data_IF_636135636463
#
_entry.id   IF_636135636463
#
_cell.length_a   1.000
_cell.length_b   1.000
_cell.length_c   1.000
_cell.angle_alpha   90.00
_cell.angle_beta   90.00
_cell.angle_gamma   90.00
#
_symmetry.space_group_name_H-M   'P 1'
#
loop_
_entity.id
_entity.type
_entity.pdbx_description
1 polymer ?
#
# COMPACT_ATOMS: atom_id res chain seq x y z
N UNK A 1 20.16 3.48 -18.35
CA UNK A 1 19.36 4.09 -19.32
C UNK A 1 19.97 3.68 -20.94
N UNK A 2 20.13 3.42 -22.10
CA UNK A 2 20.77 3.52 -23.14
C UNK A 2 20.15 4.02 -23.96
N UNK A 3 20.80 5.76 -23.70
CA UNK A 3 20.42 6.93 -24.70
C UNK A 3 21.12 6.52 -26.38
N UNK A 4 21.63 5.72 -26.70
CA UNK A 4 22.52 5.36 -27.54
C UNK A 4 21.90 5.03 -28.56
N UNK A 5 20.57 4.53 -28.55
CA UNK A 5 19.34 4.45 -29.54
C UNK A 5 18.26 4.77 -30.11
N UNK A 6 17.86 5.76 -29.55
CA UNK A 6 17.43 7.22 -30.21
C UNK A 6 17.85 8.21 -31.47
N UNK A 7 17.59 8.10 -32.20
CA UNK A 7 18.09 9.28 -33.17
C UNK A 7 18.25 10.55 -32.54
N UNK A 8 19.56 11.18 -32.92
CA UNK A 8 19.71 12.15 -32.24
C UNK A 8 18.51 13.54 -32.59
N UNK A 9 18.08 13.63 -33.75
CA UNK A 9 17.30 15.04 -33.96
C UNK A 9 16.03 14.57 -33.37
N UNK A 10 15.51 13.47 -32.87
CA UNK A 10 14.18 12.84 -31.83
C UNK A 10 14.66 13.59 -30.75
N UNK A 11 16.21 12.84 -30.51
CA UNK A 11 16.25 13.13 -29.28
C UNK A 11 16.08 14.54 -28.30
N UNK A 12 17.31 15.73 -28.99
CA UNK A 12 16.89 17.11 -29.75
C UNK A 12 15.29 17.87 -29.42
N UNK A 13 14.38 17.38 -30.24
CA UNK A 13 12.82 17.78 -30.33
C UNK A 13 12.14 17.43 -28.69
N UNK A 14 12.57 15.79 -28.31
CA UNK A 14 12.40 15.53 -27.18
C UNK A 14 12.94 16.08 -26.07
N UNK A 15 13.80 16.43 -25.98
CA UNK A 15 14.20 17.31 -24.93
C UNK A 15 13.55 19.31 -24.91
N UNK A 16 13.46 19.51 -26.05
CA UNK A 16 12.34 21.05 -25.96
C UNK A 16 11.28 20.49 -25.49
N UNK A 17 10.35 19.48 -25.99
CA UNK A 17 9.42 19.75 -25.27
C UNK A 17 9.59 19.47 -23.60
N UNK A 18 10.47 18.61 -23.28
CA UNK A 18 10.15 18.38 -21.87
C UNK A 18 10.33 19.46 -21.12
N UNK A 19 11.21 20.39 -21.80
CA UNK A 19 11.84 22.05 -20.89
C UNK A 19 10.36 22.78 -21.09
N UNK A 20 9.74 22.88 -22.12
CA UNK A 20 8.25 23.21 -21.92
C UNK A 20 7.22 22.72 -21.02
N UNK A 21 7.39 21.69 -20.98
CA UNK A 21 6.34 20.51 -20.26
C UNK A 21 6.54 21.16 -18.88
N UNK A 22 7.74 20.60 -18.44
CA UNK A 22 8.41 20.95 -17.15
C UNK A 22 8.71 22.69 -16.65
N UNK A 23 7.92 23.72 -17.45
CA UNK A 23 7.78 25.34 -17.21
C UNK A 23 6.18 24.93 -16.91
N UNK A 24 5.45 24.46 -17.79
CA UNK A 24 4.03 24.54 -17.35
C UNK A 24 3.73 23.32 -16.30
N UNK A 25 4.58 22.38 -16.10
CA UNK A 25 3.67 21.69 -14.49
C UNK A 25 4.91 22.40 -13.31
N UNK A 26 5.80 22.99 -13.35
CA UNK A 26 6.07 24.13 -12.51
C UNK A 26 5.17 25.50 -12.04
N UNK A 27 4.52 25.86 -12.91
CA UNK A 27 3.29 26.92 -12.68
C UNK A 27 2.00 26.38 -12.61
N UNK A 28 2.03 25.21 -12.67
CA UNK A 28 0.96 23.94 -12.21
C UNK A 28 0.75 23.87 -10.40
N UNK A 29 2.06 23.64 -10.11
CA UNK A 29 2.56 23.10 -8.67
C UNK A 29 2.48 24.99 -8.12
N UNK A 30 3.00 25.66 -8.36
CA UNK A 30 2.76 27.04 -7.48
C UNK A 30 1.62 27.62 -7.23
N UNK A 31 0.42 27.32 -8.56
CA UNK A 31 -0.93 27.32 -7.88
C UNK A 31 -1.30 26.46 -7.03
N UNK A 32 -1.13 25.24 -7.53
CA UNK A 32 -1.43 24.13 -6.32
C UNK A 32 -1.07 24.74 -4.93
N UNK A 33 0.35 25.61 -4.66
CA UNK A 33 1.15 25.33 -3.23
C UNK A 33 0.14 27.11 -2.98
N UNK A 34 0.07 27.92 -3.88
CA UNK A 34 -0.94 29.03 -3.75
C UNK A 34 -2.40 28.17 -2.89
N UNK A 35 -3.13 27.91 -3.60
CA UNK A 35 -4.66 27.91 -3.09
C UNK A 35 -4.70 26.31 -2.22
N UNK A 36 -3.29 25.58 -2.05
CA UNK A 36 -3.17 24.82 -0.77
C UNK A 36 -2.83 25.69 0.70
N UNK A 37 -2.33 27.03 0.41
CA UNK A 37 -2.00 27.66 1.31
C UNK A 37 -3.22 28.53 2.17
N UNK A 38 -4.03 29.05 0.70
CA UNK A 38 -5.39 30.10 0.80
C UNK A 38 -5.90 28.88 2.10
N UNK A 39 -6.47 27.48 1.60
CA UNK A 39 -7.63 26.65 1.96
C UNK A 39 -6.73 25.95 3.24
N UNK A 40 -5.34 25.79 3.76
CA UNK A 40 -4.96 25.60 5.11
C UNK A 40 -5.64 26.22 6.35
N UNK A 41 -5.93 27.50 6.03
CA UNK A 41 -6.82 27.90 7.12
C UNK A 41 -8.06 27.58 7.65
N UNK A 42 -8.90 27.57 6.70
CA UNK A 42 -10.23 26.46 6.60
C UNK A 42 -10.19 25.33 6.97
N UNK A 43 -9.25 24.56 6.35
CA UNK A 43 -9.41 23.08 6.91
C UNK A 43 -8.57 22.85 8.46
N UNK A 44 -7.81 24.16 9.18
CA UNK A 44 -7.01 23.89 10.55
C UNK A 44 -8.38 24.76 11.54
N UNK A 45 -9.01 25.52 10.85
CA UNK A 45 -10.45 25.81 11.80
C UNK A 45 -11.48 24.92 11.98
N UNK A 46 -11.32 23.87 10.97
CA UNK A 46 -12.00 22.75 11.00
C UNK A 46 -11.67 21.63 11.69
N UNK A 47 -10.63 21.42 12.26
CA UNK A 47 -9.96 20.11 13.07
C UNK A 47 -9.53 18.99 12.15
N UNK A 48 -9.38 19.56 11.20
CA UNK A 48 -9.18 18.20 9.70
C UNK A 48 -7.80 17.78 9.67
N UNK A 49 -7.43 18.31 10.79
CA UNK A 49 -5.65 17.28 11.19
C UNK A 49 -5.21 17.43 12.77
N UNK A 50 -5.11 16.03 12.68
CA UNK A 50 -4.78 15.95 14.41
C UNK A 50 -2.95 15.78 14.63
N UNK A 51 -2.89 16.32 15.51
CA UNK A 51 -0.75 16.10 15.82
C UNK A 51 -0.84 14.87 16.79
N UNK A 52 0.11 14.19 16.20
CA UNK A 52 0.84 12.65 16.93
C UNK A 52 1.32 13.56 18.40
N UNK A 53 0.56 12.99 19.64
CA UNK A 53 1.47 13.66 20.92
C UNK A 53 2.06 12.56 21.16
N UNK A 54 2.73 12.63 21.87
CA UNK A 54 3.90 11.77 22.97
C UNK A 54 3.63 11.68 24.50
N UNK A 55 3.38 11.16 25.02
CA UNK A 55 3.44 10.94 26.18
C UNK A 55 4.11 9.40 26.60
N UNK A 56 5.15 9.83 27.86
CA UNK A 56 6.19 9.03 27.81
C UNK A 56 6.12 7.78 28.76
N UNK A 57 5.28 7.54 29.17
CA UNK A 57 4.47 6.56 29.90
C UNK A 57 3.49 5.73 29.38
N UNK A 58 2.98 6.17 28.27
CA UNK A 58 2.17 5.87 27.02
C UNK A 58 3.09 4.87 26.35
N UNK A 59 4.28 5.54 25.93
CA UNK A 59 5.02 5.13 24.69
C UNK A 59 5.81 4.04 25.33
N UNK A 60 6.15 3.84 26.32
CA UNK A 60 6.89 2.29 27.20
C UNK A 60 6.37 1.22 27.18
N UNK A 61 4.46 1.34 27.55
CA UNK A 61 3.36 0.44 27.61
C UNK A 61 3.30 0.09 25.82
N UNK A 62 3.15 1.33 24.87
CA UNK A 62 2.96 0.86 23.64
C UNK A 62 3.84 0.43 22.99
N UNK A 63 5.46 0.22 23.36
CA UNK A 63 6.43 -1.20 23.08
C UNK A 63 6.64 -2.34 22.93
N UNK A 64 5.91 -2.72 24.24
CA UNK A 64 6.01 -3.99 24.45
C UNK A 64 4.35 -4.61 23.50
N UNK A 65 3.77 -3.73 23.02
CA UNK A 65 2.37 -4.68 22.44
C UNK A 65 3.02 -5.12 21.01
N UNK A 66 2.69 -6.43 21.19
CA UNK A 66 3.25 -7.64 19.89
C UNK A 66 2.81 -6.94 18.40
N UNK A 67 3.81 -7.12 17.14
CA UNK A 67 3.44 -6.79 16.39
C UNK A 67 3.81 -7.88 14.97
N UNK A 68 3.21 -8.17 14.07
CA UNK A 68 3.49 -8.65 13.00
C UNK A 68 3.28 -7.81 11.61
N UNK A 69 4.33 -8.18 10.65
CA UNK A 69 4.71 -7.72 9.27
C UNK A 69 4.18 -8.79 8.52
N UNK A 70 3.33 -8.12 6.85
CA UNK A 70 3.48 -8.89 5.83
C UNK A 70 3.49 -8.05 4.74
N UNK A 71 4.35 -8.14 3.65
CA UNK A 71 4.42 -7.92 2.51
C UNK A 71 4.39 -9.41 1.42
N UNK A 72 4.13 -9.32 0.03
CA UNK A 72 4.44 -10.39 -0.98
C UNK A 72 4.95 -9.41 -1.87
N UNK A 73 5.58 -10.41 -2.78
CA UNK A 73 6.52 -9.24 -4.30
C UNK A 73 6.51 -10.95 -5.00
N UNK A 74 6.06 -10.87 -6.01
CA UNK A 74 6.35 -11.55 -7.81
C UNK A 74 6.76 -11.32 -8.76
N UNK A 75 7.32 -12.35 -9.23
CA UNK A 75 7.73 -11.60 -10.46
C UNK A 75 7.13 -12.61 -11.19
N UNK A 76 6.53 -12.54 -12.56
CA UNK A 76 6.44 -13.70 -14.05
C UNK A 76 7.12 -13.80 -15.08
N UNK A 77 7.66 -15.13 -15.26
CA UNK A 77 8.81 -15.18 -16.28
C UNK A 77 7.97 -16.11 -17.39
N UNK A 78 8.62 -16.33 -18.56
CA UNK A 78 8.41 -17.39 -19.52
C UNK A 78 7.19 -16.57 -20.68
N UNK A 79 5.72 -17.15 -21.34
CA UNK A 79 5.42 -16.49 -22.29
C UNK A 79 5.28 -16.88 -23.76
N UNK A 80 5.82 -18.36 -23.58
CA UNK A 80 6.47 -19.21 -25.19
C UNK A 80 5.11 -20.16 -25.11
N UNK A 81 3.97 -20.51 -26.04
CA UNK A 81 3.14 -20.97 -26.29
C UNK A 81 2.36 -20.32 -25.82
N UNK A 82 2.31 -19.76 -24.77
CA UNK A 82 1.29 -19.06 -23.66
C UNK A 82 1.51 -19.60 -22.38
N UNK A 83 2.74 -20.20 -21.80
CA UNK A 83 3.09 -20.74 -20.97
C UNK A 83 4.04 -19.81 -19.94
N UNK A 84 3.53 -19.45 -18.43
CA UNK A 84 4.28 -18.49 -17.63
C UNK A 84 4.18 -19.32 -16.41
N UNK A 85 5.52 -19.00 -15.35
CA UNK A 85 5.85 -19.43 -14.48
C UNK A 85 5.97 -18.01 -13.26
N UNK A 86 4.62 -17.90 -12.52
CA UNK A 86 4.92 -17.31 -11.43
C UNK A 86 5.76 -17.27 -10.16
N UNK A 87 6.46 -16.53 -9.91
CA UNK A 87 7.84 -17.04 -8.54
C UNK A 87 6.98 -15.41 -7.35
N UNK A 88 6.35 -16.43 -6.36
CA UNK A 88 5.79 -15.18 -5.37
C UNK A 88 6.90 -15.73 -4.25
N UNK A 89 7.21 -14.36 -3.39
CA UNK A 89 8.18 -14.27 -2.11
C UNK A 89 6.93 -13.65 -1.37
N UNK A 90 6.91 -14.54 0.16
CA UNK A 90 6.12 -13.83 0.92
C UNK A 90 6.91 -13.83 2.34
N UNK A 91 6.60 -12.60 2.95
CA UNK A 91 7.42 -12.32 4.23
C UNK A 91 6.62 -12.03 4.91
N UNK A 92 6.97 -12.77 6.30
CA UNK A 92 6.06 -12.12 7.82
C UNK A 92 7.52 -12.10 8.60
N UNK A 93 6.95 -10.95 9.51
CA UNK A 93 8.27 -10.52 10.55
C UNK A 93 7.01 -10.06 12.11
N UNK A 94 7.50 -10.77 12.82
CA UNK A 94 6.64 -10.80 13.71
C UNK A 94 7.51 -10.54 15.34
N UNK A 95 7.41 -10.29 16.37
CA UNK A 95 8.16 -9.23 17.37
C UNK A 95 6.87 -9.47 18.57
N UNK A 96 7.01 -11.13 18.87
CA UNK A 96 6.14 -11.34 19.98
C UNK A 96 5.78 -10.68 21.61
N UNK A 97 6.76 -9.53 21.79
CA UNK A 97 7.13 -8.86 23.00
C UNK A 97 7.31 -7.67 22.55
N UNK A 98 6.49 -7.53 21.67
CA UNK A 98 6.91 -5.67 21.06
C UNK A 98 7.95 -5.55 20.48
N UNK A 99 8.31 -4.24 19.99
CA UNK A 99 9.41 -3.72 18.87
C UNK A 99 10.23 -4.07 19.41
N UNK A 100 11.21 -4.55 18.17
CA UNK A 100 12.96 -5.06 18.10
C UNK A 100 13.02 -5.06 16.94
N UNK A 101 14.99 -4.61 17.34
CA UNK A 101 15.25 -4.85 16.20
C UNK A 101 15.38 -6.17 15.88
N UNK A 102 15.67 -6.66 15.70
CA UNK A 102 16.07 -8.89 15.46
C UNK A 102 14.44 -8.94 15.51
N UNK A 103 13.97 -9.24 15.03
CA UNK A 103 12.25 -9.98 14.86
C UNK A 103 12.77 -11.27 14.31
N UNK A 104 11.75 -12.15 14.91
CA UNK A 104 11.30 -13.21 14.01
C UNK A 104 11.49 -12.72 12.60
N UNK A 105 12.14 -13.54 11.74
CA UNK A 105 11.42 -13.32 10.06
C UNK A 105 11.09 -14.77 9.48
N UNK A 106 9.97 -15.01 8.79
CA UNK A 106 9.90 -16.28 7.97
C UNK A 106 9.65 -15.48 7.06
N UNK A 107 10.10 -16.40 5.52
CA UNK A 107 10.15 -16.13 4.46
C UNK A 107 9.70 -17.91 3.65
N UNK A 108 8.32 -17.50 2.46
CA UNK A 108 7.73 -18.63 1.71
C UNK A 108 7.60 -18.08 0.38
N UNK A 109 8.66 -19.19 -0.24
CA UNK A 109 8.52 -19.34 -1.75
C UNK A 109 7.65 -19.98 -2.83
N UNK A 110 6.86 -19.43 -3.38
CA UNK A 110 6.15 -20.34 -4.04
C UNK A 110 6.12 -19.96 -5.74
N UNK A 111 6.14 -21.48 -6.40
CA UNK A 111 6.10 -21.31 -7.48
C UNK A 111 4.53 -21.28 -8.54
N UNK A 112 4.21 -21.01 -9.36
CA UNK A 112 2.59 -21.54 -9.95
C UNK A 112 2.93 -21.17 -11.27
N UNK A 113 2.72 -22.70 -12.34
CA UNK A 113 2.58 -22.21 -13.90
C UNK A 113 0.95 -21.85 -13.72
N UNK A 114 1.38 -20.79 -15.01
CA UNK A 114 0.04 -20.08 -15.25
C UNK A 114 -0.37 -20.47 -17.05
N UNK A 115 -1.04 -20.81 -17.53
CA UNK A 115 -1.31 -20.65 -19.36
C UNK A 115 -2.48 -19.17 -19.23
N UNK A 116 -1.51 -18.10 -20.01
CA UNK A 116 -2.58 -17.12 -20.90
C UNK A 116 -1.86 -16.62 -21.81
N UNK A 117 -2.25 -16.64 -23.07
CA UNK A 117 -2.28 -15.66 -24.01
C UNK A 117 -0.90 -14.03 -24.08
N UNK A 118 -2.57 -13.48 -23.03
CA UNK A 118 -2.18 -11.99 -22.38
C UNK A 118 -1.74 -12.08 -21.43
N UNK A 119 -0.72 -11.17 -21.71
CA UNK A 119 0.56 -10.93 -20.28
C UNK A 119 -0.01 -9.85 -19.40
N UNK A 120 -1.40 -9.13 -20.00
CA UNK A 120 -2.04 -8.46 -18.60
C UNK A 120 -2.94 -9.33 -17.87
N UNK A 121 -3.16 -10.44 -18.11
CA UNK A 121 -3.86 -11.36 -17.48
C UNK A 121 -3.05 -11.97 -16.33
N UNK A 122 -2.33 -12.53 -17.35
CA UNK A 122 -0.80 -13.42 -16.19
C UNK A 122 -0.32 -12.57 -14.80
N UNK A 123 -0.57 -11.28 -15.59
CA UNK A 123 0.31 -9.96 -14.05
C UNK A 123 -1.16 -10.08 -12.99
N UNK A 124 -2.53 -9.98 -13.34
CA UNK A 124 -3.57 -9.88 -12.88
C UNK A 124 -4.00 -10.97 -11.82
N UNK A 125 -3.33 -12.30 -12.12
CA UNK A 125 -3.75 -13.82 -11.52
C UNK A 125 -2.37 -13.45 -11.07
N UNK A 126 -1.16 -13.39 -11.55
CA UNK A 126 -0.25 -13.43 -10.30
C UNK A 126 -0.27 -12.63 -9.16
N UNK A 127 -1.05 -11.31 -9.60
CA UNK A 127 -1.09 -10.20 -8.15
C UNK A 127 -2.02 -10.92 -7.53
N UNK A 128 -3.47 -11.30 -7.61
CA UNK A 128 -4.22 -12.50 -6.89
C UNK A 128 -3.63 -13.94 -5.98
N UNK A 129 -2.80 -14.53 -6.84
CA UNK A 129 -1.95 -15.54 -6.18
C UNK A 129 -1.43 -14.65 -5.39
N UNK A 130 -0.51 -13.50 -5.32
CA UNK A 130 0.23 -12.99 -4.28
C UNK A 130 -0.10 -12.88 -2.96
N UNK A 131 -1.20 -11.98 -3.03
CA UNK A 131 -2.73 -11.71 -2.32
C UNK A 131 -3.01 -12.53 -1.39
N UNK A 132 -3.46 -13.74 -2.13
CA UNK A 132 -4.18 -15.34 -1.25
C UNK A 132 -2.54 -15.73 -0.32
N UNK A 133 -1.46 -15.60 -0.85
CA UNK A 133 -0.34 -15.61 -0.20
C UNK A 133 -0.29 -14.86 1.41
N UNK A 134 -0.59 -13.73 0.98
CA UNK A 134 -0.53 -12.63 2.09
C UNK A 134 -1.45 -12.63 3.47
N UNK A 135 -2.64 -13.31 2.83
CA UNK A 135 -3.88 -13.71 3.51
C UNK A 135 -3.44 -15.01 4.45
N UNK A 136 -2.92 -16.18 4.08
CA UNK A 136 -2.31 -17.16 4.91
C UNK A 136 -1.24 -16.39 5.39
N UNK A 137 -0.26 -15.65 5.11
CA UNK A 137 0.43 -15.45 6.15
C UNK A 137 0.17 -14.80 7.51
N UNK A 138 -0.58 -13.76 6.91
CA UNK A 138 -1.49 -12.83 7.90
C UNK A 138 -2.03 -14.14 9.19
N UNK A 139 -2.64 -15.30 8.67
CA UNK A 139 -2.88 -16.23 9.68
C UNK A 139 -2.23 -17.02 10.10
N UNK A 140 -0.70 -17.44 9.63
CA UNK A 140 0.26 -17.88 10.49
C UNK A 140 1.29 -16.82 11.34
N UNK A 141 0.54 -15.68 10.82
CA UNK A 141 0.96 -14.32 12.02
C UNK A 141 0.39 -14.15 13.11
N UNK A 142 -0.97 -14.16 13.14
CA UNK A 142 -2.10 -14.20 13.76
C UNK A 142 -2.05 -15.31 14.94
N UNK A 143 -1.83 -16.36 14.22
CA UNK A 143 -1.82 -17.31 15.46
C UNK A 143 -0.60 -17.53 16.21
N UNK A 144 0.43 -16.95 16.05
CA UNK A 144 1.69 -16.87 17.13
C UNK A 144 1.54 -15.43 17.66
N UNK A 145 0.90 -14.47 17.70
CA UNK A 145 0.51 -13.02 18.33
C UNK A 145 -0.74 -13.36 18.71
N UNK A 146 -1.64 -14.37 19.12
CA UNK A 146 -3.13 -14.64 19.26
C UNK A 146 -2.81 -15.33 20.78
N UNK A 147 -3.64 -14.56 22.01
CA UNK A 147 -2.99 -15.01 23.59
C UNK A 147 -3.70 -13.92 24.18
N UNK A 148 -4.65 -13.49 23.24
CA UNK A 148 -5.42 -12.68 23.46
C UNK A 148 -5.76 -10.97 24.39
N UNK A 149 -4.37 -10.86 24.06
CA UNK A 149 -3.38 -9.56 24.53
C UNK A 149 -3.76 -8.44 23.27
N UNK A 150 -3.73 -7.17 22.89
CA UNK A 150 -3.91 -6.37 22.44
C UNK A 150 -2.16 -6.37 21.32
N UNK A 151 -2.67 -6.73 20.09
CA UNK A 151 -1.64 -7.24 19.30
C UNK A 151 -1.87 -6.45 17.77
N UNK A 152 -0.82 -6.17 17.35
CA UNK A 152 -1.34 -5.68 15.75
C UNK A 152 -0.47 -6.37 14.36
N UNK A 153 -1.08 -6.42 13.10
CA UNK A 153 -0.61 -6.43 11.74
C UNK A 153 -0.80 -5.33 10.90
N UNK A 154 0.66 -5.06 10.21
CA UNK A 154 0.53 -4.45 9.43
C UNK A 154 1.05 -4.88 7.91
N UNK A 155 0.24 -4.42 7.23
CA UNK A 155 0.72 -4.89 5.78
C UNK A 155 0.66 -3.96 4.88
N UNK A 156 1.86 -4.37 4.09
CA UNK A 156 2.47 -3.48 3.00
C UNK A 156 0.96 -3.35 1.58
N UNK A 157 0.62 -2.54 2.18
CA UNK A 157 -0.81 -2.47 1.18
C UNK A 157 -1.88 -2.01 1.39
N UNK A 158 -3.18 -2.10 1.05
CA UNK A 158 -4.56 -1.63 0.96
C UNK A 158 -5.27 -2.74 2.05
N UNK A 159 -6.16 -2.55 2.63
CA UNK A 159 -6.90 -3.38 3.21
C UNK A 159 -7.80 -4.03 2.33
N UNK A 160 -8.43 -3.00 1.49
CA UNK A 160 -9.42 -2.93 0.35
C UNK A 160 -8.45 -3.03 -0.85
N UNK A 161 -8.71 -4.38 -1.71
CA UNK A 161 -8.20 -4.75 -2.50
C UNK A 161 -8.32 -3.85 -3.68
N UNK A 162 -7.51 -3.97 -5.09
CA UNK A 162 -7.94 -3.28 -6.20
C UNK A 162 -8.97 -3.95 -6.81
N UNK A 163 -9.91 -3.16 -7.40
CA UNK A 163 -11.42 -3.30 -7.68
C UNK A 163 -11.34 -4.15 -8.91
N UNK A 164 -10.04 -4.56 -9.43
CA UNK A 164 -10.31 -5.65 -10.48
C UNK A 164 -10.08 -7.38 -10.06
N UNK A 165 -9.71 -7.41 -8.39
CA UNK A 165 -9.90 -8.94 -8.15
C UNK A 165 -10.94 -8.44 -7.27
N UNK A 166 -11.31 -8.16 -7.18
CA UNK A 166 -12.90 -8.21 -5.84
C UNK A 166 -13.63 -9.11 -6.59
N UNK A 167 -13.05 -10.61 -6.48
CA UNK A 167 -14.56 -11.50 -6.71
C UNK A 167 -15.25 -11.74 -5.58
N UNK A 168 -16.48 -12.75 -4.63
CA UNK A 168 -16.74 -12.56 -4.02
C UNK A 168 -16.46 -14.21 -2.91
N UNK A 169 -15.77 -14.60 -3.45
CA UNK A 169 -14.89 -16.03 -2.79
C UNK A 169 -13.51 -14.86 -2.26
N UNK A 170 -13.01 -14.30 -3.03
CA UNK A 170 -11.70 -13.92 -2.75
C UNK A 170 -12.11 -13.14 -1.43
N UNK A 171 -13.28 -11.74 -1.63
CA UNK A 171 -13.45 -10.84 -0.54
C UNK A 171 -14.01 -11.74 0.72
N UNK A 172 -14.89 -13.06 0.36
CA UNK A 172 -15.15 -13.50 1.51
C UNK A 172 -13.95 -13.97 2.46
N UNK A 173 -13.26 -14.44 1.75
CA UNK A 173 -11.92 -15.24 2.13
C UNK A 173 -11.15 -14.29 3.22
N UNK A 174 -10.91 -12.75 2.63
CA UNK A 174 -10.52 -11.74 3.07
C UNK A 174 -10.82 -11.12 4.14
N UNK A 175 -12.01 -11.29 3.94
CA UNK A 175 -13.24 -10.42 5.33
C UNK A 175 -12.85 -11.81 6.65
N UNK A 176 -13.10 -13.02 6.22
CA UNK A 176 -12.60 -14.34 7.10
C UNK A 176 -11.34 -13.83 7.83
N UNK A 177 -10.76 -13.70 7.28
CA UNK A 177 -9.11 -13.86 7.70
C UNK A 177 -8.95 -12.55 9.05
N UNK A 178 -9.44 -11.32 8.12
CA UNK A 178 -9.38 -10.41 8.73
C UNK A 178 -10.37 -10.34 10.35
N UNK A 179 -11.88 -11.03 9.75
CA UNK A 179 -12.36 -11.65 11.08
C UNK A 179 -11.66 -12.69 12.32
N UNK A 180 -10.90 -13.36 11.61
CA UNK A 180 -10.58 -13.88 12.48
C UNK A 180 -9.28 -13.44 13.53
N UNK A 181 -8.36 -12.38 13.14
CA UNK A 181 -7.34 -11.67 13.52
C UNK A 181 -8.47 -10.82 14.25
N UNK A 182 -9.68 -10.35 14.19
CA UNK A 182 -10.27 -9.44 15.15
C UNK A 182 -10.37 -10.52 16.58
N UNK A 183 -11.23 -11.47 16.43
CA UNK A 183 -11.34 -12.30 17.50
C UNK A 183 -10.75 -12.73 18.18
N UNK A 184 -8.85 -12.66 17.86
CA UNK A 184 -7.72 -12.80 18.73
C UNK A 184 -7.29 -11.23 19.24
N UNK A 185 -7.76 -10.24 19.00
CA UNK A 185 -7.91 -9.27 19.54
C UNK A 185 -6.35 -8.59 18.59
N UNK A 186 -6.08 -9.10 17.21
CA UNK A 186 -5.34 -8.89 16.42
C UNK A 186 -5.66 -8.04 15.97
N UNK A 187 -5.44 -6.32 15.51
CA UNK A 187 -5.91 -4.96 14.75
C UNK A 187 -4.97 -5.04 13.30
N UNK A 188 -5.48 -5.30 12.33
CA UNK A 188 -4.64 -5.28 10.78
C UNK A 188 -5.06 -4.04 10.48
N UNK A 189 -3.94 -3.26 9.75
CA UNK A 189 -3.53 -2.04 9.50
C UNK A 189 -3.16 -2.14 7.94
N UNK A 190 -3.75 -1.37 7.05
CA UNK A 190 -2.86 -1.51 6.10
C UNK A 190 -2.10 0.11 5.26
N UNK A 191 -0.56 -0.19 5.29
CA UNK A 191 0.01 0.68 5.03
C UNK A 191 0.81 1.17 3.69
N UNK A 192 -0.48 1.95 2.89
CA UNK A 192 -0.36 2.90 1.82
C UNK A 192 0.58 3.69 1.23
N UNK A 193 1.65 2.89 0.20
CA UNK A 193 3.00 3.70 -0.03
C UNK A 193 2.57 4.79 -0.98
N UNK A 194 1.30 4.27 -1.54
CA UNK A 194 1.20 4.80 -2.99
C UNK A 194 -0.13 5.24 -3.07
N UNK A 195 -0.44 6.62 -2.25
CA UNK A 195 -1.23 7.11 -2.58
C UNK A 195 -1.86 7.74 -3.81
N UNK A 196 -3.41 6.91 -4.27
CA UNK A 196 -3.28 7.69 -5.34
C UNK A 196 -5.23 7.60 -5.64
N UNK A 197 -6.25 8.25 -5.87
CA UNK A 197 -7.28 8.81 -6.20
C UNK A 197 -6.90 10.34 -5.38
N UNK A 198 -9.24 10.56 -5.23
CA UNK A 198 -9.41 11.47 -4.75
C UNK A 198 -10.36 11.53 -4.19
N UNK A 199 -10.43 10.53 -2.87
CA UNK A 199 -11.46 10.49 -1.60
C UNK A 199 -11.61 11.55 -1.06
N UNK A 200 -10.47 12.27 -0.40
CA UNK A 200 -10.35 12.87 0.63
C UNK A 200 -10.66 14.46 -0.30
N UNK A 201 -10.21 14.71 -1.09
CA UNK A 201 -11.00 16.01 -1.86
C UNK A 201 -12.43 15.63 -2.11
N UNK A 202 -12.58 14.27 -2.64
CA UNK A 202 -14.46 14.12 -2.94
C UNK A 202 -15.32 14.54 -1.33
N UNK A 203 -14.81 14.04 -0.42
CA UNK A 203 -15.07 13.99 1.21
C UNK A 203 -15.17 15.92 1.33
N UNK A 204 -13.74 16.78 0.82
CA UNK A 204 -14.01 17.83 0.65
C UNK A 204 -15.26 18.98 -0.16
N UNK A 205 -15.17 18.49 -0.88
CA UNK A 205 -16.45 18.70 -1.27
C UNK A 205 -17.45 18.79 -0.93
N UNK A 206 -17.70 17.11 -0.58
CA UNK A 206 -19.36 17.22 -0.20
C UNK A 206 -19.35 17.97 0.96
N UNK A 207 -18.50 17.88 2.34
CA UNK A 207 -18.87 18.79 3.10
C UNK A 207 -18.79 20.91 3.04
N UNK A 208 -18.88 20.80 1.69
CA UNK A 208 -18.48 22.59 1.22
C UNK A 208 -17.45 22.99 1.62
N UNK A 209 -16.62 22.49 2.13
CA UNK A 209 -15.27 22.94 2.11
C UNK A 209 -14.63 23.36 1.42
N UNK A 210 -14.21 22.83 -0.07
CA UNK A 210 -13.67 23.20 -1.24
C UNK A 210 -15.14 23.57 -1.98
N UNK A 211 -15.25 24.79 -2.55
CA UNK A 211 -16.15 25.34 -3.81
C UNK A 211 -15.48 24.62 -5.11
N UNK A 212 -17.00 24.16 -5.98
CA UNK A 212 -16.88 23.74 -7.19
C UNK A 212 -15.79 22.92 -7.96
N UNK A 213 -15.76 22.69 -8.81
CA UNK A 213 -14.67 22.33 -9.82
C UNK A 213 -13.32 22.65 -9.56
N UNK A 214 -12.69 22.79 -8.12
CA UNK A 214 -11.43 22.76 -8.16
C UNK A 214 -9.96 22.44 -9.22
N UNK A 215 -10.27 23.27 -10.34
CA UNK A 215 -9.29 22.72 -11.54
C UNK A 215 -7.46 22.55 -11.10
N UNK A 216 -7.45 22.63 -9.89
CA UNK A 216 -5.90 22.74 -9.34
C UNK A 216 -5.80 21.75 -8.83
N UNK A 217 -6.58 21.07 -8.37
CA UNK A 217 -6.38 19.88 -7.59
C UNK A 217 -7.00 18.10 -7.93
N UNK A 218 -6.59 17.51 -8.84
CA UNK A 218 -6.86 16.39 -9.56
C UNK A 218 -7.17 15.29 -8.62
N UNK A 219 -5.96 15.45 -7.54
CA UNK A 219 -6.21 13.92 -6.64
C UNK A 219 -6.18 14.41 -5.01
N UNK A 220 -5.76 13.56 -4.15
CA UNK A 220 -5.67 13.51 -2.74
C UNK A 220 -3.89 14.37 -2.76
N UNK A 221 -3.31 13.80 -3.51
CA UNK A 221 -2.05 13.87 -3.26
C UNK A 221 -0.85 15.63 -3.17
N UNK A 222 -2.64 15.68 -4.86
CA UNK A 222 -2.12 17.46 -5.22
C UNK A 222 -2.29 18.06 -3.99
N UNK A 223 -3.39 17.85 -3.32
CA UNK A 223 -3.82 18.57 -2.67
C UNK A 223 -3.08 18.64 -1.12
N UNK A 224 -2.89 17.52 -0.59
CA UNK A 224 -2.66 16.83 0.90
C UNK A 224 -0.97 17.18 1.19
N UNK A 225 -0.44 17.17 0.13
CA UNK A 225 1.21 17.45 -0.17
C UNK A 225 1.66 18.88 0.55
N UNK A 226 1.05 19.59 0.00
CA UNK A 226 1.17 21.40 0.53
C UNK A 226 0.60 21.70 1.67
N UNK A 227 -0.57 20.98 1.97
CA UNK A 227 -1.78 21.38 3.23
C UNK A 227 -1.26 20.81 4.19
N UNK A 228 -0.67 19.52 4.55
CA UNK A 228 -0.05 18.80 5.31
C UNK A 228 1.52 19.46 5.62
N UNK A 229 1.63 19.78 4.78
CA UNK A 229 3.72 20.15 4.61
C UNK A 229 3.19 22.00 5.85
N UNK A 230 2.12 22.47 5.45
CA UNK A 230 1.99 24.02 6.23
C UNK A 230 1.38 23.33 7.76
N UNK A 231 0.94 22.49 7.98
CA UNK A 231 0.41 21.65 9.05
C UNK A 231 1.58 21.32 9.92
N UNK A 232 2.23 20.81 9.37
CA UNK A 232 3.80 19.81 10.26
C UNK A 232 4.83 20.93 10.50
N UNK A 233 4.83 22.47 9.67
CA UNK A 233 5.19 23.42 9.61
C UNK A 233 5.19 24.28 10.83
N UNK A 234 3.37 24.30 11.07
CA UNK A 234 2.76 25.32 12.27
C UNK A 234 3.00 24.35 13.33
N UNK A 235 2.31 22.67 13.45
CA UNK A 235 2.61 22.35 14.91
C UNK A 235 4.30 21.65 15.33
N UNK A 236 5.41 22.06 13.87
CA UNK A 236 6.74 21.57 14.64
C UNK A 236 5.95 19.53 14.63
N UNK A 237 5.17 19.16 14.28
CA UNK A 237 4.82 17.79 14.48
C UNK A 237 4.25 17.06 13.94
N UNK A 238 4.43 15.65 13.34
CA UNK A 238 3.78 14.96 12.20
C UNK A 238 2.34 14.36 12.69
N UNK A 239 1.92 15.21 11.28
CA UNK A 239 0.31 15.28 11.43
C UNK A 239 -0.57 13.75 10.54
N UNK A 240 -1.30 13.79 10.97
CA UNK A 240 -2.53 12.90 10.19
C UNK A 240 -4.26 13.67 9.80
N UNK A 241 -4.49 13.23 9.10
CA UNK A 241 -5.83 13.81 8.59
C UNK A 241 -7.44 13.03 9.55
N UNK A 242 -8.02 13.42 9.66
CA UNK A 242 -9.57 13.38 10.55
C UNK A 242 -9.65 11.73 9.48
N UNK A 243 -10.61 10.53 10.52
CA UNK A 243 -10.34 9.25 9.90
C UNK A 243 -11.40 9.56 9.31
N UNK A 244 -11.78 8.79 8.01
CA UNK A 244 -13.01 9.04 6.92
C UNK A 244 -13.08 6.93 6.41
N UNK A 245 -14.42 7.03 6.90
CA UNK A 245 -15.24 5.60 6.20
C UNK A 245 -14.75 5.81 4.35
N UNK A 246 -14.75 5.10 3.71
CA UNK A 246 -14.53 4.53 2.39
C UNK A 246 -16.01 5.61 1.85
N UNK A 247 -17.14 5.13 2.55
CA UNK A 247 -18.35 5.59 1.66
C UNK A 247 -18.18 7.42 2.03
N UNK A 248 -17.72 8.20 2.87
CA UNK A 248 -17.78 9.45 3.08
C UNK A 248 -16.61 10.08 1.91
N UNK A 249 -16.05 9.40 1.16
CA UNK A 249 -14.82 9.86 0.33
C UNK A 249 -14.79 9.37 -1.10
N UNK A 250 -15.70 7.72 -1.56
CA UNK A 250 -16.11 7.74 -2.86
C UNK A 250 -17.28 8.12 -3.19
N UNK A 251 -17.33 8.40 -4.40
CA UNK A 251 -18.92 8.40 -5.62
C UNK A 251 -18.91 7.21 -5.58
N UNK A 252 -20.56 7.39 -6.31
CA UNK A 252 -20.89 6.10 -6.49
C UNK A 252 -20.65 5.37 -8.10
N UNK A 253 -19.63 6.15 -8.77
CA UNK A 253 -18.87 5.68 -9.96
C UNK A 253 -17.57 5.42 -9.57
N UNK A 254 -17.42 5.35 -8.41
CA UNK A 254 -15.86 4.85 -7.71
C UNK A 254 -15.70 3.57 -8.08
N UNK A 255 -15.13 2.67 -8.31
CA UNK A 255 -14.76 1.35 -8.33
C UNK A 255 -14.63 0.76 -7.16
N UNK A 256 -13.55 1.44 -6.68
CA UNK A 256 -13.40 1.21 -4.68
C UNK A 256 -14.47 1.33 -4.13
N UNK A 257 -16.12 2.14 -4.40
CA UNK A 257 -16.77 1.98 -3.69
C UNK A 257 -17.73 0.96 -3.47
N UNK A 258 -17.97 0.36 -4.87
CA UNK A 258 -18.03 -1.50 -5.38
C UNK A 258 -17.64 -2.30 -4.72
N UNK A 259 -15.92 -2.18 -4.79
CA UNK A 259 -15.29 -2.96 -3.95
C UNK A 259 -15.82 -2.99 -2.31
N UNK A 260 -15.64 -1.91 -1.79
CA UNK A 260 -15.85 -1.86 -0.31
C UNK A 260 -17.30 -1.92 0.01
N UNK A 261 -18.23 -2.07 -0.47
CA UNK A 261 -19.51 -2.37 -0.56
C UNK A 261 -19.58 -3.94 -0.41
N UNK A 262 -18.66 -4.58 -0.95
CA UNK A 262 -18.62 -6.03 -0.59
C UNK A 262 -18.41 -6.75 0.52
N UNK A 263 -16.94 -5.75 1.04
CA UNK A 263 -16.55 -5.64 2.31
C UNK A 263 -17.57 -5.48 3.32
N UNK A 264 -18.60 -4.37 3.25
CA UNK A 264 -19.13 -3.73 4.53
C UNK A 264 -20.44 -4.75 4.16
N UNK A 265 -20.58 -5.65 3.01
CA UNK A 265 -22.08 -6.17 2.97
C UNK A 265 -21.65 -7.43 4.15
N UNK A 266 -20.24 -7.81 4.03
CA UNK A 266 -20.05 -8.94 5.05
C UNK A 266 -19.43 -8.58 6.73
N UNK A 267 -19.38 -7.19 7.05
CA UNK A 267 -19.72 -6.82 8.29
C UNK A 267 -18.29 -6.05 8.56
N UNK A 268 -17.67 -5.87 7.53
CA UNK A 268 -16.15 -5.56 7.60
C UNK A 268 -16.51 -3.74 7.22
N UNK A 269 -16.53 -2.66 8.40
CA UNK A 269 -15.95 -1.16 8.04
C UNK A 269 -14.41 -1.23 8.23
N UNK A 270 -14.07 -0.24 6.93
CA UNK A 270 -12.85 0.30 6.88
C UNK A 270 -12.50 1.90 7.02
N UNK A 271 -11.83 2.11 7.76
CA UNK A 271 -11.47 3.99 7.96
C UNK A 271 -10.34 4.10 7.64
N UNK A 272 -10.15 5.23 7.01
CA UNK A 272 -8.30 5.35 6.53
C UNK A 272 -8.21 6.65 7.00
N UNK A 273 -7.15 6.87 7.19
CA UNK A 273 -6.40 8.75 7.28
C UNK A 273 -5.37 8.96 6.50
N UNK A 274 -4.80 9.97 6.15
CA UNK A 274 -3.90 10.42 5.40
C UNK A 274 -2.49 10.51 6.69
N UNK A 275 -1.13 10.48 6.48
CA UNK A 275 -0.68 10.70 7.82
C UNK A 275 0.98 10.65 6.69
N UNK A 276 1.74 11.90 7.02
CA UNK A 276 2.88 12.20 6.86
C UNK A 276 3.55 12.90 7.77
N UNK A 277 4.47 11.68 8.15
CA UNK A 277 5.61 11.79 9.43
C UNK A 277 6.84 13.18 9.53
N UNK A 278 6.84 13.68 8.63
CA UNK A 278 7.21 14.76 8.45
C UNK A 278 7.35 15.55 7.22
N UNK A 279 7.57 17.36 7.22
CA UNK A 279 7.59 17.96 6.39
C UNK A 279 8.38 17.69 5.08
N UNK A 280 9.49 17.04 4.93
CA UNK A 280 10.14 16.20 3.66
C UNK A 280 9.70 14.96 3.83
N UNK A 281 8.87 14.03 4.40
CA UNK A 281 8.34 12.85 4.14
C UNK A 281 7.30 12.97 3.45
N UNK A 282 6.81 11.52 2.74
CA UNK A 282 6.07 11.45 1.27
C UNK A 282 4.45 11.31 2.58
N UNK A 283 4.02 11.04 1.75
CA UNK A 283 2.45 10.89 2.51
C UNK A 283 2.12 9.37 2.38
N UNK A 284 1.54 9.08 3.09
CA UNK A 284 0.79 7.86 3.23
C UNK A 284 -0.61 7.48 3.84
N UNK A 285 -1.32 6.37 3.31
CA UNK A 285 -2.45 5.94 3.46
C UNK A 285 -3.05 4.90 4.59
N UNK A 286 -3.10 5.07 5.58
CA UNK A 286 -3.28 4.20 6.87
C UNK A 286 -4.79 3.69 6.95
N UNK A 287 -5.14 1.94 6.81
CA UNK A 287 -6.27 1.99 6.79
C UNK A 287 -6.47 0.94 7.71
N UNK A 288 -7.66 0.71 8.62
CA UNK A 288 -7.93 0.31 9.34
C UNK A 288 -9.32 -0.44 9.62
N UNK A 289 -9.47 -1.85 9.69
CA UNK A 289 -10.03 -2.82 9.56
C UNK A 289 -10.66 -2.79 10.82
N UNK A 290 -12.67 -2.81 11.06
CA UNK A 290 -13.44 -3.12 12.62
C UNK A 290 -14.71 -3.68 11.87
N UNK A 291 -14.82 -4.65 13.12
CA UNK A 291 -15.83 -5.78 12.67
C UNK A 291 -17.23 -4.68 13.58
N UNK A 292 -16.79 -3.74 14.30
CA UNK A 292 -17.74 -3.20 15.18
C UNK A 292 -18.45 -1.50 14.69
N UNK A 293 -19.55 -1.09 15.06
CA UNK A 293 -19.62 0.03 14.69
C UNK A 293 -19.45 0.98 15.73
N UNK A 294 -18.12 1.70 15.72
CA UNK A 294 -17.64 2.41 17.02
C UNK A 294 -18.48 4.15 16.69
N UNK A 295 -18.04 5.12 17.49
CA UNK A 295 -18.25 6.63 17.47
C UNK A 295 -17.52 6.79 16.96
N UNK A 296 -17.70 8.48 16.60
CA UNK A 296 -16.57 9.48 16.01
C UNK A 296 -15.45 8.94 16.95
N UNK A 297 -15.50 9.42 17.96
CA UNK A 297 -14.57 9.29 18.88
C UNK A 297 -13.67 8.69 19.48
N UNK A 298 -14.16 7.09 19.31
CA UNK A 298 -13.65 5.83 19.88
C UNK A 298 -12.61 5.79 18.65
N UNK A 299 -13.23 5.95 17.08
CA UNK A 299 -12.53 5.83 15.69
C UNK A 299 -10.97 6.73 16.13
N UNK A 300 -11.31 8.02 16.75
CA UNK A 300 -10.33 8.73 16.81
C UNK A 300 -9.31 8.51 17.64
N UNK A 301 -9.84 7.91 18.54
CA UNK A 301 -8.63 7.32 20.12
C UNK A 301 -8.22 5.93 19.33
N UNK A 302 -8.80 5.61 18.71
CA UNK A 302 -8.35 3.94 17.92
C UNK A 302 -7.06 4.70 17.08
N UNK A 303 -7.10 5.74 15.62
CA UNK A 303 -6.33 6.18 15.23
C UNK A 303 -5.00 6.83 15.72
N UNK A 304 -5.40 8.30 17.09
CA UNK A 304 -4.43 8.40 17.72
C UNK A 304 -3.47 7.55 18.53
N UNK A 305 -3.79 5.99 18.73
CA UNK A 305 -2.88 5.18 19.26
C UNK A 305 -2.38 4.35 17.90
N UNK A 306 -2.84 3.91 16.85
CA UNK A 306 -2.17 3.22 15.98
C UNK A 306 -1.11 4.41 15.32
N UNK A 307 -1.56 5.71 15.27
CA UNK A 307 -0.36 6.63 14.83
C UNK A 307 0.75 6.78 15.52
N UNK A 308 0.32 6.68 16.90
CA UNK A 308 1.69 6.80 17.91
C UNK A 308 2.37 5.76 18.25
N UNK A 309 1.63 4.62 17.80
CA UNK A 309 2.49 3.51 17.30
C UNK A 309 3.48 3.09 16.16
N UNK A 310 3.06 3.56 14.95
CA UNK A 310 3.24 4.05 13.92
C UNK A 310 4.87 4.81 13.92
N UNK A 311 4.46 6.11 14.39
CA UNK A 311 5.23 7.34 14.71
C UNK A 311 6.53 7.23 15.57
N UNK A 312 6.62 7.24 16.32
CA UNK A 312 6.73 6.70 17.61
C UNK A 312 7.75 5.30 18.36
N UNK A 313 7.32 4.22 17.90
CA UNK A 313 7.53 2.70 18.15
C UNK A 313 8.27 2.25 17.12
N UNK A 314 7.33 2.12 15.91
CA UNK A 314 7.21 1.31 14.82
C UNK A 314 8.40 1.94 13.71
N UNK A 315 8.08 3.34 13.61
CA UNK A 315 9.37 3.69 12.43
C UNK A 315 10.76 4.27 13.61
N UNK A 316 11.60 4.42 13.31
CA UNK A 316 13.27 4.73 13.60
C UNK A 316 13.31 5.84 13.76
N UNK A 317 13.82 6.59 14.11
CA UNK A 317 14.10 8.34 13.71
C UNK A 317 14.95 8.06 12.44
N UNK A 318 14.32 9.18 11.74
CA UNK A 318 14.78 9.29 10.59
C UNK A 318 14.21 8.71 9.39
N UNK A 319 13.75 7.67 9.60
CA UNK A 319 13.15 7.03 8.59
C UNK A 319 11.52 7.50 8.41
N UNK A 320 10.75 6.98 7.08
CA UNK A 320 9.65 7.81 6.56
C UNK A 320 8.20 6.58 6.97
N UNK A 321 8.93 5.16 7.38
CA UNK A 321 8.26 4.42 6.88
C UNK A 321 8.69 3.20 8.08
N UNK A 322 7.76 2.28 8.81
CA UNK A 322 7.48 1.10 9.71
C UNK A 322 8.38 0.27 9.68
N UNK A 323 9.98 -0.11 10.57
CA UNK A 323 10.39 -0.89 10.61
C UNK A 323 10.12 -2.40 9.83
N UNK A 324 9.71 -2.72 10.22
CA UNK A 324 8.86 -4.04 10.32
C UNK A 324 7.97 -4.42 8.83
N UNK A 325 7.86 -3.34 8.20
CA UNK A 325 7.25 -2.89 6.56
C UNK A 325 8.49 -3.13 5.80
N UNK A 326 9.51 -2.38 6.51
CA UNK A 326 10.76 -2.56 5.12
C UNK A 326 11.20 -3.87 5.16
N UNK A 327 11.16 -4.13 6.36
CA UNK A 327 12.11 -5.48 7.04
C UNK A 327 11.36 -6.66 5.68
N UNK A 328 9.54 -6.64 5.81
CA UNK A 328 9.03 -7.33 4.91
C UNK A 328 9.16 -7.13 3.91
N UNK A 329 8.88 -5.94 3.14
CA UNK A 329 9.21 -5.53 1.78
C UNK A 329 10.71 -6.38 1.73
N UNK A 330 11.70 -6.26 1.81
CA UNK A 330 13.17 -6.33 1.69
C UNK A 330 13.24 -7.89 1.12
N UNK A 331 12.43 -8.76 2.20
CA UNK A 331 12.64 -9.80 2.41
C UNK A 331 11.75 -10.57 1.17
N UNK A 332 10.72 -10.16 0.93
CA UNK A 332 9.89 -10.94 0.26
C UNK A 332 10.51 -10.96 -1.36
N UNK A 333 10.83 -9.66 -1.85
CA UNK A 333 11.34 -9.06 -3.15
C UNK A 333 11.85 -9.93 -3.79
N UNK A 334 11.22 -10.66 -4.87
CA UNK A 334 11.55 -11.75 -6.06
C UNK A 334 12.31 -10.91 -7.45
N UNK A 335 13.43 -11.14 -6.92
CA UNK A 335 14.46 -10.15 -8.12
C UNK A 335 14.10 -10.58 -10.05
N UNK A 336 13.40 -10.09 -10.77
CA UNK A 336 13.96 -10.53 -11.86
C UNK A 336 14.73 -11.57 -12.19
N UNK A 337 16.30 -10.98 -12.57
CA UNK A 337 17.36 -11.88 -12.65
C UNK A 337 17.23 -13.27 -11.58
N UNK A 338 16.64 -13.44 -10.42
CA UNK A 338 16.48 -14.87 -9.76
C UNK A 338 15.78 -15.46 -10.34
N UNK A 339 14.06 -14.70 -10.71
CA UNK A 339 13.25 -15.49 -11.75
C UNK A 339 13.50 -16.33 -12.91
N UNK A 340 14.49 -15.29 -13.70
CA UNK A 340 14.53 -16.06 -14.81
C UNK A 340 16.10 -17.28 -14.69
N UNK A 341 16.76 -17.03 -13.54
CA UNK A 341 17.14 -17.96 -13.39
C UNK A 341 16.57 -19.32 -12.81
N UNK A 342 15.90 -19.20 -12.20
CA UNK A 342 14.40 -20.00 -11.55
C UNK A 342 14.16 -20.53 -12.79
N UNK A 343 13.27 -19.84 -13.61
CA UNK A 343 13.16 -20.47 -15.42
C UNK A 343 13.99 -21.47 -16.14
N UNK A 344 15.25 -20.71 -15.77
CA UNK A 344 15.93 -21.52 -17.10
C UNK A 344 16.07 -23.05 -16.40
N UNK A 345 16.02 -22.96 -14.67
CA UNK A 345 16.48 -24.03 -14.36
C UNK A 345 15.21 -25.67 -14.40
N UNK A 346 14.01 -24.78 -14.22
CA UNK A 346 12.63 -25.19 -14.95
C UNK A 346 12.80 -25.89 -16.10
N UNK A 347 13.21 -25.09 -17.44
CA UNK A 347 13.26 -25.40 -18.71
C UNK A 347 14.08 -26.84 -18.62
N UNK A 348 15.53 -26.07 -18.31
CA UNK A 348 16.43 -26.95 -18.15
C UNK A 348 15.86 -28.73 -18.28
N UNK A 349 15.70 -28.83 -16.70
CA UNK A 349 14.92 -30.07 -16.41
C UNK A 349 13.44 -30.72 -17.25
N UNK A 350 12.79 -30.02 -17.57
CA UNK A 350 12.11 -30.30 -18.87
C UNK A 350 12.63 -30.94 -20.04
N UNK A 351 13.56 -30.03 -20.72
CA UNK A 351 14.39 -30.36 -21.62
C UNK A 351 15.11 -31.51 -21.34
N UNK A 352 15.85 -32.17 -20.08
CA UNK A 352 16.67 -33.27 -20.16
C UNK A 352 15.51 -34.79 -20.96
N UNK A 353 14.45 -34.46 -21.00
CA UNK A 353 13.56 -35.49 -21.28
C UNK A 353 13.11 -35.50 -22.81
N UNK A 354 13.96 -34.65 -23.80
CA UNK A 354 13.99 -34.83 -25.14
C UNK A 354 13.02 -33.64 -25.87
N UNK A 355 12.78 -32.48 -25.55
CA UNK A 355 11.90 -31.36 -26.07
C UNK A 355 12.68 -30.37 -26.83
N UNK A 356 14.21 -30.82 -27.02
CA UNK A 356 14.81 -29.64 -27.51
C UNK A 356 14.14 -28.82 -28.39
N UNK A 357 13.59 -28.92 -29.38
CA UNK A 357 12.97 -28.10 -30.08
C UNK A 357 12.04 -27.41 -29.71
N UNK A 358 11.34 -27.38 -28.71
CA UNK A 358 10.20 -26.19 -28.10
C UNK A 358 11.35 -25.55 -26.99
N UNK A 359 12.31 -25.64 -26.46
CA UNK A 359 13.36 -24.79 -25.69
C UNK A 359 13.94 -23.70 -26.55
N UNK A 360 14.54 -24.20 -28.05
CA UNK A 360 15.18 -23.59 -29.28
C UNK A 360 14.31 -22.23 -29.15
N UNK A 361 13.29 -22.57 -29.88
CA UNK A 361 11.74 -21.80 -29.68
C UNK A 361 12.34 -20.68 -28.75
N UNK A 362 11.83 -21.15 -27.73
CA UNK A 362 11.67 -20.13 -26.07
C UNK A 362 13.04 -19.04 -26.07
N UNK A 363 14.00 -19.50 -26.55
CA UNK A 363 15.58 -18.45 -26.47
C UNK A 363 15.14 -17.48 -27.73
N UNK A 364 14.81 -17.53 -28.78
CA UNK A 364 14.48 -16.77 -29.74
C UNK A 364 13.45 -15.79 -30.05
N UNK A 365 12.60 -15.74 -29.29
CA UNK A 365 11.37 -14.61 -28.91
C UNK A 365 11.73 -13.84 -27.37
N UNK A 366 12.81 -14.06 -26.55
CA UNK A 366 12.95 -13.43 -25.29
C UNK A 366 14.19 -12.48 -26.10
N UNK A 367 14.79 -12.51 -27.04
CA UNK A 367 15.60 -11.52 -27.60
C UNK A 367 15.26 -10.29 -28.36
N UNK A 368 13.50 -10.86 -28.57
CA UNK A 368 13.21 -9.31 -29.37
C UNK A 368 12.64 -8.19 -28.48
#
# INVERSE_FOLDING_TARGET
>A
MEFNKTEPELLTDLVFKAMRAGEGEMERLKQISKKSYELFGSLESRDIFYQIISDGEVLEKLKKIPLGAVDGSFQSVGGLGGRWYVMIGIAQVIAERGFTLNPVINVDGIIEPLNAVDEGVIYELSEVLMMLGEMLAIRKVANRLGGGEESYILIDGPIIDPPLYANEKYVEDRVNTLRFCYTQNIHVIGFVKRVRGSHFLNYLRRKQIIEGKNEYFINDLDLLSSVMFNAIKNRASPVYTYPLNYEEGCTNEDKTALTYKMYKDRGLNIYYTYYKPSARGRIFRIEYALFENLSEQEIKERFNRIMSLLNQVWTPLGMDQPLPIIIAHNKCNVRRGAAETIYYEIMTRALSEGNLHLWLESLTESYI
#
